data_IF_375800399813
#
_entry.id   IF_375800399813
#
_cell.length_a   1.000
_cell.length_b   1.000
_cell.length_c   1.000
_cell.angle_alpha   90.00
_cell.angle_beta   90.00
_cell.angle_gamma   90.00
#
_symmetry.space_group_name_H-M   'P 1'
#
loop_
_entity.id
_entity.type
_entity.pdbx_description
1 polymer ?
#
# COMPACT_ATOMS: atom_id res chain seq x y z
N UNK A 1 21.62 2.68 12.85
CA UNK A 1 20.50 1.69 12.32
C UNK A 1 19.37 1.03 13.87
N UNK A 2 18.50 1.06 12.48
CA UNK A 2 17.04 1.18 13.20
C UNK A 2 16.15 0.69 12.37
N UNK A 3 15.04 0.43 12.96
CA UNK A 3 13.73 -0.41 12.62
C UNK A 3 12.62 1.01 11.93
N UNK A 4 12.20 0.66 11.08
CA UNK A 4 10.56 2.22 10.99
C UNK A 4 9.64 1.16 10.44
N UNK A 5 8.57 1.86 10.95
CA UNK A 5 7.16 1.28 10.48
C UNK A 5 6.65 1.68 9.33
N UNK A 6 5.96 0.74 8.66
CA UNK A 6 5.11 0.76 7.33
C UNK A 6 4.18 -0.05 7.67
N UNK A 7 3.05 0.13 7.30
CA UNK A 7 1.68 0.09 7.19
C UNK A 7 0.62 0.26 5.79
N UNK A 8 -0.42 -0.34 6.08
CA UNK A 8 -1.57 -0.53 4.94
C UNK A 8 -2.48 0.19 5.68
N UNK A 9 -3.10 0.74 5.60
CA UNK A 9 -4.31 1.74 5.86
C UNK A 9 -5.59 1.44 4.99
N UNK A 10 -6.47 0.72 5.13
CA UNK A 10 -7.54 0.55 4.62
C UNK A 10 -8.57 1.22 5.51
N UNK A 11 -9.23 2.21 5.38
CA UNK A 11 -10.69 3.24 5.41
C UNK A 11 -12.10 2.24 5.56
N UNK A 12 -12.38 1.52 6.61
CA UNK A 12 -14.00 1.32 6.37
C UNK A 12 -15.24 2.16 5.84
N UNK A 13 -14.90 2.45 5.07
CA UNK A 13 -15.95 3.44 3.85
C UNK A 13 -17.01 2.09 3.87
N UNK A 14 -18.50 3.02 3.21
CA UNK A 14 -19.65 2.68 2.82
C UNK A 14 -19.36 1.84 1.52
N UNK A 15 -18.48 1.76 0.64
CA UNK A 15 -17.90 1.15 -0.18
C UNK A 15 -17.03 -0.43 0.32
N UNK A 16 -16.35 -0.49 0.65
CA UNK A 16 -15.49 -1.37 1.75
C UNK A 16 -16.10 -2.34 2.25
N UNK A 17 -17.42 -1.46 3.30
CA UNK A 17 -18.37 -2.48 4.45
C UNK A 17 -19.22 -3.23 3.07
N UNK A 18 -19.78 -2.56 2.18
CA UNK A 18 -20.21 -3.70 1.28
C UNK A 18 -19.87 -4.50 0.42
N UNK A 19 -18.71 -4.35 0.15
CA UNK A 19 -17.59 -5.12 -0.63
C UNK A 19 -17.37 -6.70 0.99
N UNK A 20 -17.43 -6.28 1.80
CA UNK A 20 -16.82 -6.88 2.72
C UNK A 20 -18.23 -7.84 2.98
N UNK A 21 -19.44 -7.37 3.28
CA UNK A 21 -20.87 -7.90 3.51
C UNK A 21 -21.55 -8.61 2.29
N UNK A 22 -20.78 -8.30 1.00
CA UNK A 22 -21.34 -9.39 0.12
C UNK A 22 -20.41 -10.67 -0.24
N UNK A 23 -18.74 -10.29 0.70
CA UNK A 23 -18.32 -11.72 0.32
C UNK A 23 -17.10 -11.24 -0.74
N UNK A 24 -16.74 -10.18 -1.49
CA UNK A 24 -15.89 -9.54 -2.35
C UNK A 24 -14.94 -9.50 -1.95
N UNK A 25 -14.44 -10.15 -1.05
CA UNK A 25 -12.44 -9.27 -0.03
C UNK A 25 -11.64 -9.37 -1.40
N UNK A 26 -11.76 -9.86 -2.32
CA UNK A 26 -10.81 -9.70 -3.46
C UNK A 26 -10.56 -8.55 -4.56
N UNK A 27 -11.92 -7.84 -3.84
CA UNK A 27 -12.04 -6.42 -4.51
C UNK A 27 -11.30 -4.99 -3.63
N UNK A 28 -10.90 -5.42 -2.52
CA UNK A 28 -10.44 -4.59 -1.37
C UNK A 28 -9.04 -3.91 -1.62
N UNK A 29 -8.32 -4.98 -2.46
CA UNK A 29 -6.95 -4.34 -3.10
C UNK A 29 -7.47 -3.34 -3.82
N UNK A 30 -8.43 -3.31 -4.79
CA UNK A 30 -8.71 -2.54 -6.36
C UNK A 30 -9.05 -1.02 -5.35
N UNK A 31 -9.90 -0.63 -4.21
CA UNK A 31 -10.52 -0.12 -3.08
C UNK A 31 -9.09 0.24 -2.24
N UNK A 32 -8.62 0.06 -1.87
CA UNK A 32 -6.93 0.47 -1.43
C UNK A 32 -6.26 1.19 -2.33
N UNK A 33 -6.32 0.84 -4.06
CA UNK A 33 -5.13 1.31 -4.54
C UNK A 33 -5.75 2.10 -5.53
N UNK A 34 -6.82 3.06 -5.37
CA UNK A 34 -7.66 3.59 -6.06
C UNK A 34 -8.29 5.11 -4.72
N UNK A 35 -8.71 4.56 -4.01
CA UNK A 35 -9.17 5.63 -2.61
C UNK A 35 -8.44 6.09 -1.82
N UNK A 36 -6.60 6.95 -2.64
CA UNK A 36 -5.60 7.44 -1.60
C UNK A 36 -6.47 9.16 -1.34
N UNK A 37 -7.72 9.74 -1.84
CA UNK A 37 -8.09 10.70 -1.85
C UNK A 37 -9.14 11.04 -0.21
N UNK A 38 -9.58 9.26 0.07
CA UNK A 38 -10.18 9.16 1.42
C UNK A 38 -9.09 8.34 2.16
N UNK A 39 -8.12 8.82 1.85
CA UNK A 39 -6.90 8.93 2.86
C UNK A 39 -6.26 7.20 3.24
N UNK A 40 -6.82 6.23 2.19
CA UNK A 40 -6.01 5.41 2.25
C UNK A 40 -4.92 5.08 1.54
N UNK A 41 -3.86 4.29 2.26
CA UNK A 41 -2.81 3.68 1.78
C UNK A 41 -2.18 2.17 1.22
N UNK A 42 -2.10 1.78 0.12
CA UNK A 42 -1.09 0.67 -0.25
C UNK A 42 0.00 0.57 0.45
N UNK A 43 0.37 -0.78 1.10
CA UNK A 43 1.72 -1.26 1.50
C UNK A 43 2.75 -0.57 0.41
N UNK A 44 2.89 -1.10 -0.54
CA UNK A 44 3.50 -0.93 -1.88
C UNK A 44 4.02 0.93 -1.85
N UNK A 45 2.90 1.80 -1.89
CA UNK A 45 3.05 3.12 -2.10
C UNK A 45 3.90 3.19 -0.58
N UNK A 46 3.34 3.15 0.91
CA UNK A 46 3.93 3.59 1.77
C UNK A 46 5.60 2.98 1.85
N UNK A 47 5.65 1.82 1.16
CA UNK A 47 7.29 1.30 1.15
C UNK A 47 7.85 2.27 0.17
N UNK A 48 7.20 2.34 -1.35
CA UNK A 48 8.17 3.36 -1.99
C UNK A 48 8.44 4.42 -1.36
N UNK A 49 7.42 5.32 -0.70
CA UNK A 49 7.75 6.99 0.06
C UNK A 49 9.10 6.60 0.59
N UNK A 50 8.89 5.25 1.73
CA UNK A 50 10.27 5.50 2.60
C UNK A 50 11.57 4.82 1.90
N UNK A 51 11.56 4.90 0.68
CA UNK A 51 12.77 4.32 -0.01
C UNK A 51 12.97 5.84 -1.10
N UNK A 52 11.98 6.79 -1.17
CA UNK A 52 12.14 7.85 -1.90
C UNK A 52 12.34 9.16 -0.47
N UNK A 53 12.22 8.95 0.21
CA UNK A 53 13.24 9.61 1.88
C UNK A 53 14.19 9.35 1.82
N UNK A 54 14.61 8.16 1.78
CA UNK A 54 15.90 7.44 1.96
C UNK A 54 15.78 6.77 3.39
N UNK A 55 14.88 6.89 3.78
CA UNK A 55 14.55 6.12 5.31
C UNK A 55 14.95 4.25 4.76
N UNK A 56 14.85 4.28 3.94
CA UNK A 56 14.78 2.71 3.77
C UNK A 56 15.41 2.10 2.42
N UNK A 57 16.82 1.32 2.55
CA UNK A 57 17.19 0.84 0.70
C UNK A 57 16.37 0.48 0.28
N UNK A 58 16.03 1.11 -0.98
CA UNK A 58 14.97 0.25 -1.95
C UNK A 58 15.36 -1.43 -1.90
N UNK A 59 16.51 -1.92 -1.73
CA UNK A 59 17.04 -3.76 -2.00
C UNK A 59 15.67 -4.20 -0.44
N UNK A 60 15.88 -3.80 -0.05
CA UNK A 60 15.36 -3.77 0.94
C UNK A 60 13.76 -3.90 1.37
N UNK A 61 13.22 -2.70 0.64
CA UNK A 61 11.70 -2.03 0.71
C UNK A 61 11.37 -3.57 -0.09
N UNK A 62 12.04 -3.95 -1.57
CA UNK A 62 11.50 -4.77 -2.49
C UNK A 62 11.46 -6.06 -2.33
N UNK A 63 12.21 -6.42 -1.01
CA UNK A 63 11.86 -7.96 -0.07
C UNK A 63 10.71 -7.37 0.71
N UNK A 64 10.21 -6.78 0.75
CA UNK A 64 9.02 -6.73 1.77
C UNK A 64 7.64 -6.43 0.99
N UNK A 65 7.65 -5.90 -0.19
CA UNK A 65 7.05 -5.42 -1.16
C UNK A 65 5.95 -6.90 -1.75
N UNK A 66 4.65 -6.58 -1.52
CA UNK A 66 3.35 -7.49 -1.93
C UNK A 66 3.52 -7.73 -3.36
N UNK A 67 3.28 -6.55 -4.22
CA UNK A 67 3.55 -6.15 -5.72
C UNK A 67 4.98 -5.78 -6.30
N UNK A 68 5.91 -6.39 -6.33
CA UNK A 68 7.02 -5.91 -7.03
C UNK A 68 6.97 -4.99 -8.18
N UNK A 69 6.33 -5.19 -8.66
CA UNK A 69 5.67 -4.64 -10.55
C UNK A 69 5.14 -3.46 -10.08
N UNK A 70 4.09 -3.31 -8.86
CA UNK A 70 3.99 -2.61 -8.65
C UNK A 70 4.32 -1.04 -8.08
N UNK A 71 5.49 -1.76 -6.86
CA UNK A 71 5.90 -0.95 -6.30
C UNK A 71 7.45 -0.89 -6.90
N UNK A 72 7.91 -1.09 -8.17
CA UNK A 72 8.75 -0.78 -8.87
C UNK A 72 8.18 0.33 -9.97
N UNK A 73 6.89 0.28 -10.14
CA UNK A 73 6.73 1.64 -10.76
C UNK A 73 6.04 2.47 -10.22
N UNK A 74 5.89 2.51 -9.29
CA UNK A 74 5.87 3.82 -8.12
C UNK A 74 6.96 4.35 -7.79
N UNK A 75 8.21 3.43 -7.77
CA UNK A 75 9.56 4.30 -7.68
C UNK A 75 10.25 4.93 -8.68
N UNK A 76 9.48 4.21 -10.10
CA UNK A 76 9.99 4.85 -11.24
C UNK A 76 9.13 6.29 -11.63
N UNK A 77 8.02 6.57 -11.08
CA UNK A 77 7.03 7.67 -11.46
C UNK A 77 8.05 8.94 -10.25
#
# INVERSE_FOLDING_TARGET
GGRVLVSELLIATPAVRSVIHEGKDYQLNNLLLTSREEGMVALDRALAELVKTGEVMQEVALSYALDKEVFQSILRR
#
